data_IF_797567967471
#
_entry.id   IF_797567967471
#
_cell.length_a   1.000
_cell.length_b   1.000
_cell.length_c   1.000
_cell.angle_alpha   90.00
_cell.angle_beta   90.00
_cell.angle_gamma   90.00
#
_symmetry.space_group_name_H-M   'P 1'
#
loop_
_entity.id
_entity.type
_entity.pdbx_description
1 polymer ?
#
# COMPACT_ATOMS: atom_id res chain seq x y z
N UNK A 1 5.65 -11.60 -8.11
CA UNK A 1 4.56 -12.38 -7.64
C UNK A 1 4.25 -13.21 -8.88
N UNK A 2 4.17 -14.33 -8.56
CA UNK A 2 3.43 -15.20 -9.38
C UNK A 2 2.17 -15.23 -9.73
N UNK A 3 1.78 -15.44 -10.81
CA UNK A 3 0.64 -15.97 -10.87
C UNK A 3 0.03 -17.16 -11.47
N UNK A 4 -0.98 -17.90 -10.63
CA UNK A 4 -1.13 -19.15 -10.26
C UNK A 4 -2.43 -19.59 -10.72
N UNK A 5 -3.10 -20.68 -11.25
CA UNK A 5 -3.96 -20.99 -11.91
C UNK A 5 -4.17 -22.68 -11.88
N UNK A 6 -4.78 -23.10 -10.62
CA UNK A 6 -5.37 -24.52 -10.33
C UNK A 6 -6.94 -24.70 -9.77
N UNK A 7 -7.33 -25.50 -10.25
CA UNK A 7 -8.82 -26.48 -10.18
C UNK A 7 -9.00 -28.07 -9.65
N UNK A 8 -9.70 -28.94 -10.42
CA UNK A 8 -9.38 -29.99 -10.36
C UNK A 8 -9.82 -31.77 -11.22
N UNK A 9 -8.49 -32.30 -11.36
CA UNK A 9 -8.61 -33.57 -12.05
C UNK A 9 -9.09 -34.61 -10.49
N UNK A 10 -10.18 -35.15 -10.92
CA UNK A 10 -10.76 -35.55 -10.15
C UNK A 10 -10.70 -37.13 -9.70
N UNK A 11 -9.47 -37.80 -10.51
CA UNK A 11 -8.87 -39.38 -10.50
C UNK A 11 -7.68 -39.41 -9.73
N UNK A 12 -6.89 -38.17 -9.87
CA UNK A 12 -5.42 -38.08 -8.90
C UNK A 12 -5.46 -36.80 -8.09
N UNK A 13 -6.36 -36.08 -7.68
CA UNK A 13 -6.48 -34.97 -6.67
C UNK A 13 -5.46 -34.02 -7.67
N UNK A 14 -5.21 -33.54 -8.66
CA UNK A 14 -4.13 -32.77 -9.07
C UNK A 14 -4.87 -31.57 -9.72
N UNK A 15 -4.07 -30.42 -9.89
CA UNK A 15 -5.42 -29.29 -10.13
C UNK A 15 -4.95 -29.20 -11.61
N UNK A 16 -6.46 -28.30 -12.11
CA UNK A 16 -5.92 -27.62 -13.51
C UNK A 16 -6.38 -26.41 -13.91
N UNK A 17 -7.60 -25.00 -13.30
CA UNK A 17 -7.59 -23.40 -12.86
C UNK A 17 -7.93 -23.20 -11.90
N UNK A 18 -7.37 -21.80 -11.52
CA UNK A 18 -7.64 -20.98 -9.72
C UNK A 18 -6.97 -19.84 -10.29
N UNK A 19 -7.35 -18.87 -10.36
CA UNK A 19 -6.34 -17.99 -10.33
C UNK A 19 -6.46 -17.00 -8.99
N UNK A 20 -6.39 -17.78 -7.87
CA UNK A 20 -6.38 -17.39 -6.60
C UNK A 20 -5.38 -17.66 -5.52
N UNK A 21 -4.51 -17.09 -5.63
CA UNK A 21 -3.12 -17.25 -4.24
C UNK A 21 -3.77 -17.36 -2.89
N UNK A 22 -3.18 -18.14 -2.09
CA UNK A 22 -3.42 -18.29 -0.60
C UNK A 22 -2.26 -18.40 -0.32
N UNK A 23 -2.03 -17.71 1.14
CA UNK A 23 -0.62 -17.48 1.87
C UNK A 23 -0.41 -15.92 2.64
N UNK A 24 0.74 -15.86 3.09
CA UNK A 24 1.14 -15.00 3.78
C UNK A 24 1.91 -13.79 2.97
N UNK A 25 0.96 -12.28 3.20
CA UNK A 25 1.37 -11.59 2.38
C UNK A 25 1.87 -10.30 2.96
N UNK A 26 2.96 -10.08 2.89
CA UNK A 26 3.99 -8.88 3.41
C UNK A 26 4.16 -7.62 2.55
N UNK A 27 3.94 -6.50 3.04
CA UNK A 27 4.58 -5.11 1.88
C UNK A 27 5.07 -4.38 2.84
N UNK A 28 6.08 -3.74 2.94
CA UNK A 28 6.73 -2.26 3.33
C UNK A 28 7.23 -1.60 2.20
N UNK A 29 6.85 -0.04 2.73
CA UNK A 29 7.23 1.20 2.01
C UNK A 29 7.52 2.17 2.53
N UNK A 30 8.46 2.89 2.12
CA UNK A 30 9.52 4.32 2.60
C UNK A 30 8.58 5.23 2.49
N UNK A 31 7.92 6.04 3.52
CA UNK A 31 7.10 6.87 3.63
C UNK A 31 7.62 8.47 3.97
N UNK A 32 8.95 8.51 4.45
CA UNK A 32 9.63 9.57 5.16
C UNK A 32 9.64 9.38 6.63
N UNK A 33 9.79 10.54 7.46
CA UNK A 33 9.49 10.51 8.77
C UNK A 33 8.26 11.11 9.28
N UNK A 34 7.10 10.37 9.56
CA UNK A 34 5.38 10.34 9.77
C UNK A 34 5.63 10.40 11.32
N UNK A 35 4.28 11.56 11.61
CA UNK A 35 3.79 11.43 13.32
C UNK A 35 2.75 10.23 13.36
N UNK A 36 3.60 8.75 13.77
CA UNK A 36 2.94 7.37 13.78
C UNK A 36 1.32 7.74 14.61
N UNK A 37 1.57 8.43 15.47
CA UNK A 37 -0.38 8.97 16.31
C UNK A 37 -1.48 10.06 15.44
N UNK A 38 -1.33 10.10 14.09
CA UNK A 38 -1.69 10.92 12.98
C UNK A 38 -1.94 10.17 11.59
N UNK A 39 -1.58 9.24 11.77
CA UNK A 39 -1.65 7.74 10.68
C UNK A 39 -3.26 7.58 11.06
N UNK A 40 -4.04 6.99 10.19
CA UNK A 40 -5.32 6.60 10.15
C UNK A 40 -5.57 5.21 8.74
N UNK A 41 -6.58 4.37 9.26
CA UNK A 41 -6.25 3.20 8.41
C UNK A 41 -7.73 2.92 8.19
N UNK A 42 -8.62 2.12 7.47
CA UNK A 42 -10.12 1.61 6.83
C UNK A 42 -9.46 0.45 6.39
N UNK A 43 -10.54 -0.69 6.49
CA UNK A 43 -10.29 -1.72 5.65
C UNK A 43 -12.03 -1.87 5.74
N UNK A 44 -11.97 -1.82 3.84
CA UNK A 44 -13.52 -1.94 3.50
C UNK A 44 -13.73 -2.59 2.06
N UNK A 45 -14.62 -3.38 1.83
CA UNK A 45 -14.29 -4.21 0.57
C UNK A 45 -13.82 -4.78 0.14
N UNK A 46 -12.75 -5.33 0.79
CA UNK A 46 -11.45 -6.14 0.39
C UNK A 46 -10.11 -5.07 0.33
N UNK A 47 -10.56 -3.89 0.56
CA UNK A 47 -9.19 -2.92 0.20
C UNK A 47 -8.88 -2.28 1.75
N UNK A 48 -7.47 -2.10 1.86
CA UNK A 48 -6.94 -1.60 2.92
C UNK A 48 -6.33 -0.15 2.70
N UNK A 49 -7.11 1.06 3.22
CA UNK A 49 -6.75 2.45 3.02
C UNK A 49 -6.21 2.53 4.17
N UNK A 50 -4.70 3.55 3.85
CA UNK A 50 -3.74 3.86 4.80
C UNK A 50 -3.45 5.18 4.34
N UNK A 51 -4.34 6.39 5.17
CA UNK A 51 -3.88 7.59 4.91
C UNK A 51 -2.56 8.49 5.96
N UNK A 52 -1.41 8.90 5.06
CA UNK A 52 -0.39 9.33 5.73
C UNK A 52 -0.39 10.86 5.61
N UNK A 53 -0.76 11.52 6.74
CA UNK A 53 -1.09 12.86 6.64
C UNK A 53 0.37 13.83 6.00
N UNK A 54 0.51 14.46 5.06
CA UNK A 54 1.50 14.91 4.62
C UNK A 54 2.05 16.54 5.12
N UNK A 55 2.88 16.81 5.83
CA UNK A 55 2.93 18.08 6.44
C UNK A 55 3.17 19.29 5.44
N UNK A 56 1.98 20.08 4.96
CA UNK A 56 2.25 20.96 4.37
C UNK A 56 3.31 21.33 4.43
N UNK A 57 4.29 21.40 3.35
CA UNK A 57 5.45 22.10 3.11
C UNK A 57 4.87 23.80 3.39
N UNK A 58 5.76 24.88 3.82
CA UNK A 58 5.28 26.08 3.96
C UNK A 58 5.85 26.48 2.68
N UNK A 59 5.07 26.88 1.95
CA UNK A 59 5.31 27.64 1.11
C UNK A 59 6.59 28.70 0.95
N UNK A 60 8.11 28.96 0.94
CA UNK A 60 8.99 29.78 1.42
C UNK A 60 8.76 30.92 1.34
N UNK A 61 7.81 31.94 2.37
CA UNK A 61 7.76 33.33 2.04
C UNK A 61 8.99 34.00 1.57
N UNK A 62 8.81 34.63 0.03
CA UNK A 62 10.25 35.46 -0.43
C UNK A 62 10.37 37.06 0.88
N UNK A 63 11.40 36.59 1.63
CA UNK A 63 11.83 37.61 2.44
C UNK A 63 12.43 38.47 1.33
N UNK A 64 12.01 39.47 0.17
CA UNK A 64 12.47 40.38 -0.44
C UNK A 64 13.26 41.65 0.74
N UNK A 65 15.21 41.23 0.85
CA UNK A 65 15.79 42.23 1.19
C UNK A 65 16.08 43.28 0.09
N UNK A 66 15.27 44.57 0.40
CA UNK A 66 15.84 45.58 -0.27
C UNK A 66 16.96 46.47 -0.03
N UNK A 67 17.55 46.84 -1.36
CA UNK A 67 19.47 47.32 -0.63
C UNK A 67 18.74 48.64 -1.10
N UNK A 68 19.20 49.51 -0.50
CA UNK A 68 19.30 51.04 -0.65
C UNK A 68 20.92 51.08 -1.30
#
# INVERSE_FOLDING_TARGET
>A
REDEVEEKDEKTGKYITRERFYGTIQRSFRVGDVDQAKLKAEFKDGVLKIVIPNEAKKIPVENFITIE
#
